data_IF_131200773988
#
_entry.id   IF_131200773988
#
_cell.length_a   1.000
_cell.length_b   1.000
_cell.length_c   1.000
_cell.angle_alpha   90.00
_cell.angle_beta   90.00
_cell.angle_gamma   90.00
#
_symmetry.space_group_name_H-M   'P 1'
#
loop_
_entity.id
_entity.type
_entity.pdbx_description
1 polymer ?
#
# COMPACT_ATOMS: atom_id res chain seq x y z
N UNK A 1 -17.66 -14.65 -3.03
CA UNK A 1 -18.26 -13.17 -2.35
C UNK A 1 -17.67 -13.16 -1.21
N UNK A 2 -18.39 -14.58 -0.48
CA UNK A 2 -17.53 -14.44 1.13
C UNK A 2 -16.17 -13.85 1.41
N UNK A 3 -15.37 -14.96 0.94
CA UNK A 3 -14.34 -14.64 0.80
C UNK A 3 -12.99 -13.29 0.26
N UNK A 4 -13.99 -12.61 -0.78
CA UNK A 4 -13.61 -11.51 -1.22
C UNK A 4 -14.17 -10.66 -0.23
N UNK A 5 -15.14 -10.13 0.33
CA UNK A 5 -15.22 -9.36 1.24
C UNK A 5 -14.57 -9.13 2.34
N UNK A 6 -14.39 -10.77 3.15
CA UNK A 6 -13.18 -10.85 4.31
C UNK A 6 -11.70 -10.42 3.83
N UNK A 7 -11.45 -10.75 2.59
CA UNK A 7 -10.35 -10.41 1.99
C UNK A 7 -10.06 -8.96 1.79
N UNK A 8 -11.16 -7.94 1.18
CA UNK A 8 -11.04 -6.83 1.00
C UNK A 8 -10.95 -6.05 2.49
N UNK A 9 -11.93 -6.34 3.31
CA UNK A 9 -11.91 -5.97 4.34
C UNK A 9 -10.63 -5.79 5.24
N UNK A 10 -9.91 -7.15 5.37
CA UNK A 10 -8.82 -7.19 6.56
C UNK A 10 -7.63 -6.49 5.59
N UNK A 11 -7.57 -6.51 4.47
CA UNK A 11 -6.83 -5.81 4.06
C UNK A 11 -6.44 -4.83 3.89
N UNK A 12 -7.94 -3.96 3.76
CA UNK A 12 -8.12 -2.79 4.00
C UNK A 12 -7.50 -2.17 5.49
N UNK A 13 -8.08 -3.04 6.25
CA UNK A 13 -7.75 -2.54 7.98
C UNK A 13 -6.23 -2.81 8.36
N UNK A 14 -5.74 -3.48 7.49
CA UNK A 14 -4.18 -4.17 8.11
C UNK A 14 -3.36 -2.86 7.34
N UNK A 15 -3.89 -2.91 6.07
CA UNK A 15 -3.42 -0.91 5.42
C UNK A 15 -2.80 -0.09 5.90
N UNK A 16 -4.84 0.29 6.68
CA UNK A 16 -4.86 1.75 7.41
C UNK A 16 -4.07 1.44 8.70
N UNK A 17 -3.74 0.20 9.64
CA UNK A 17 -3.22 0.51 11.08
C UNK A 17 -1.64 0.05 10.28
N UNK A 18 -1.40 -0.12 9.58
CA UNK A 18 0.23 -0.25 9.31
C UNK A 18 0.43 1.11 8.80
N UNK A 19 0.22 2.23 7.81
CA UNK A 19 -0.11 3.38 7.54
C UNK A 19 -0.31 4.19 9.15
N UNK A 20 -1.11 3.75 9.66
CA UNK A 20 -0.87 4.90 11.14
C UNK A 20 0.00 4.76 11.94
N UNK A 21 0.38 3.54 12.49
CA UNK A 21 1.31 3.04 13.31
C UNK A 21 3.11 3.80 12.07
N UNK A 22 2.98 3.51 10.79
CA UNK A 22 4.59 4.14 10.20
C UNK A 22 4.46 5.80 10.39
N UNK A 23 2.98 6.66 10.41
CA UNK A 23 2.98 8.13 10.43
C UNK A 23 3.31 8.34 12.25
N UNK A 24 3.00 7.26 13.13
CA UNK A 24 3.57 7.95 14.66
C UNK A 24 4.78 7.42 15.06
N UNK A 25 5.57 6.45 13.80
CA UNK A 25 6.88 6.11 13.98
C UNK A 25 7.84 7.23 13.29
N UNK A 26 7.47 8.07 12.26
CA UNK A 26 8.23 8.65 11.01
C UNK A 26 7.82 10.17 11.45
N UNK A 27 6.94 10.52 12.51
CA UNK A 27 6.97 11.94 13.04
C UNK A 27 7.68 11.98 14.34
N UNK A 28 7.77 10.24 15.22
CA UNK A 28 8.45 11.28 16.79
C UNK A 28 9.42 10.90 16.70
N UNK A 29 10.16 9.95 15.64
CA UNK A 29 11.48 9.75 15.35
C UNK A 29 12.15 10.46 14.61
N UNK A 30 13.32 10.83 14.78
CA UNK A 30 14.47 11.69 13.75
C UNK A 30 14.46 10.95 12.96
N UNK A 31 15.03 11.32 11.68
CA UNK A 31 15.88 10.69 10.98
C UNK A 31 17.19 10.62 10.55
N UNK A 32 17.32 9.71 10.78
CA UNK A 32 18.97 8.67 10.56
C UNK A 32 18.79 7.89 9.88
N UNK A 33 20.33 7.02 9.45
CA UNK A 33 20.53 5.85 9.45
C UNK A 33 19.95 4.40 9.94
N UNK A 34 19.80 4.64 11.07
CA UNK A 34 18.78 3.51 11.87
C UNK A 34 17.69 3.17 12.12
N UNK A 35 17.37 4.96 11.91
CA UNK A 35 15.46 5.05 11.85
C UNK A 35 14.92 4.46 10.43
N UNK A 36 15.66 4.82 9.41
CA UNK A 36 15.25 4.37 8.37
C UNK A 36 15.40 3.15 7.74
N UNK A 37 16.64 2.47 8.47
CA UNK A 37 16.72 0.67 8.71
C UNK A 37 15.49 0.27 8.89
N UNK A 38 15.28 0.45 10.38
CA UNK A 38 13.82 0.20 10.99
C UNK A 38 12.64 0.47 10.33
N UNK A 39 12.75 1.48 9.57
CA UNK A 39 11.73 1.60 8.95
C UNK A 39 11.38 0.92 7.62
N UNK A 40 12.25 0.17 7.29
CA UNK A 40 12.33 -1.08 6.27
C UNK A 40 11.05 -2.14 6.55
N UNK A 41 11.41 -2.56 7.73
CA UNK A 41 10.40 -3.46 8.48
C UNK A 41 9.13 -2.89 8.27
N UNK A 42 8.78 -1.49 7.74
CA UNK A 42 7.34 -1.38 7.75
C UNK A 42 6.89 -1.37 6.31
N UNK A 43 7.51 -0.90 5.45
CA UNK A 43 7.35 -1.21 4.22
C UNK A 43 7.73 -2.64 3.63
N UNK A 44 8.12 -3.55 4.10
CA UNK A 44 8.25 -5.11 3.70
C UNK A 44 6.49 -5.25 4.73
N UNK A 45 6.71 -5.45 5.71
CA UNK A 45 5.12 -5.30 6.57
C UNK A 45 3.83 -5.21 5.45
N UNK A 46 3.96 -3.96 5.43
CA UNK A 46 3.34 -3.11 4.22
C UNK A 46 3.29 -3.94 2.56
N UNK A 47 3.96 -4.23 2.31
CA UNK A 47 3.99 -4.68 0.74
C UNK A 47 3.56 -6.12 0.94
N UNK A 48 4.48 -7.09 2.26
CA UNK A 48 4.59 -8.54 2.41
C UNK A 48 2.59 -8.77 2.49
N UNK A 49 2.08 -7.82 3.47
CA UNK A 49 0.12 -8.06 3.82
C UNK A 49 -0.22 -7.91 2.35
N UNK A 50 0.02 -7.13 1.46
CA UNK A 50 -0.49 -7.36 0.15
C UNK A 50 -0.47 -8.91 -0.83
N UNK A 51 0.56 -9.06 -0.69
CA UNK A 51 0.62 -10.38 -1.12
C UNK A 51 0.00 -11.60 -0.33
N UNK A 52 0.41 -11.49 0.97
CA UNK A 52 0.09 -12.57 2.17
C UNK A 52 -1.18 -12.46 1.75
N UNK A 53 -2.89 -11.78 1.72
CA UNK A 53 -3.75 -11.93 1.56
C UNK A 53 -4.05 -12.59 0.17
N UNK A 54 -3.59 -12.06 -0.92
CA UNK A 54 -3.81 -13.11 -1.67
C UNK A 54 -3.57 -14.63 -2.15
N UNK A 55 -2.45 -14.53 -1.34
CA UNK A 55 -2.01 -15.75 -0.81
C UNK A 55 -2.72 -16.88 -0.31
N UNK A 56 -3.47 -16.18 0.98
CA UNK A 56 -4.21 -16.52 2.20
C UNK A 56 -5.53 -16.77 1.56
N UNK A 57 -6.04 -16.32 0.94
CA UNK A 57 -7.78 -16.42 0.61
C UNK A 57 -7.81 -17.30 -1.02
N UNK A 58 -6.57 -17.30 -1.97
CA UNK A 58 -6.78 -17.98 -2.60
C UNK A 58 -7.52 -17.83 -3.89
N UNK A 59 -7.50 -16.59 -4.09
CA UNK A 59 -8.35 -15.58 -4.92
C UNK A 59 -8.21 -15.48 -6.69
N UNK A 60 -9.63 -15.99 -7.68
CA UNK A 60 -9.73 -15.93 -8.77
C UNK A 60 -9.25 -14.67 -9.07
N UNK A 61 -8.29 -14.49 -10.68
CA UNK A 61 -7.88 -13.33 -11.33
C UNK A 61 -8.68 -11.75 -10.97
N UNK A 62 -9.74 -11.58 -11.01
CA UNK A 62 -10.84 -10.58 -11.02
C UNK A 62 -11.08 -10.45 -9.20
N UNK A 63 -11.02 -11.47 -8.70
CA UNK A 63 -11.46 -11.03 -7.37
C UNK A 63 -9.99 -10.48 -6.61
N UNK A 64 -8.91 -11.19 -7.39
CA UNK A 64 -7.33 -10.32 -6.55
C UNK A 64 -7.62 -8.99 -6.88
N UNK A 65 -7.80 -8.90 -8.10
CA UNK A 65 -8.02 -7.30 -8.48
C UNK A 65 -8.94 -5.96 -7.61
N UNK A 66 -10.27 -6.87 -7.40
CA UNK A 66 -11.28 -6.24 -6.37
C UNK A 66 -10.42 -5.97 -5.37
N UNK A 67 -10.27 -7.07 -4.69
CA UNK A 67 -9.26 -7.11 -3.56
C UNK A 67 -8.60 -5.71 -3.43
N UNK A 68 -7.24 -6.30 -4.32
CA UNK A 68 -6.23 -5.31 -4.37
C UNK A 68 -6.72 -3.32 -4.45
N UNK A 69 -7.52 -3.37 -5.38
CA UNK A 69 -8.34 -1.86 -5.38
C UNK A 69 -8.84 -1.56 -3.91
N UNK A 70 -9.65 -2.39 -3.64
CA UNK A 70 -10.12 -2.48 -2.04
C UNK A 70 -9.61 -1.91 -1.16
N UNK A 71 -7.99 -2.49 -0.85
CA UNK A 71 -7.26 -2.24 -0.14
C UNK A 71 -6.51 -1.19 -0.10
N UNK A 72 -6.17 -0.77 -1.29
CA UNK A 72 -5.67 0.86 -1.47
C UNK A 72 -6.71 2.10 -1.54
N UNK A 73 -7.92 1.59 -0.86
CA UNK A 73 -9.26 2.46 -0.99
C UNK A 73 -8.11 3.67 -0.15
N UNK A 74 -7.57 3.30 0.94
CA UNK A 74 -6.87 4.67 1.52
C UNK A 74 -6.10 5.57 0.62
N UNK A 75 -5.27 5.23 -0.45
CA UNK A 75 -4.89 5.78 -1.50
C UNK A 75 -5.21 6.48 -2.37
N UNK A 76 -6.69 5.67 -2.50
CA UNK A 76 -7.29 6.28 -3.64
C UNK A 76 -8.49 7.35 -3.11
N UNK A 77 -9.16 7.32 -2.08
CA UNK A 77 -8.97 8.23 -0.91
C UNK A 77 -8.61 9.59 -1.26
N UNK A 78 -6.81 9.76 -0.74
CA UNK A 78 -5.99 10.85 -0.30
C UNK A 78 -5.64 11.21 -2.24
N UNK A 79 -5.70 10.52 -3.34
CA UNK A 79 -5.48 11.02 -4.41
C UNK A 79 -6.46 11.72 -4.94
N UNK A 80 -7.48 11.11 -4.57
CA UNK A 80 -9.06 12.30 -5.41
C UNK A 80 -8.85 13.77 -4.45
N UNK A 81 -8.62 13.79 -3.32
CA UNK A 81 -8.25 15.39 -2.49
C UNK A 81 -7.10 16.02 -3.18
N UNK A 82 -5.70 15.09 -2.94
CA UNK A 82 -4.57 15.42 -4.29
C UNK A 82 -4.53 16.06 -5.35
N UNK A 83 -5.77 15.54 -6.10
CA UNK A 83 -5.86 16.32 -7.42
C UNK A 83 -6.43 17.39 -8.01
N UNK A 84 -7.54 17.40 -6.40
CA UNK A 84 -8.72 18.05 -6.10
C UNK A 84 -7.57 20.00 -5.95
N UNK A 85 -6.57 19.90 -5.01
CA UNK A 85 -6.02 20.74 -4.46
C UNK A 85 -4.88 20.63 -5.37
N UNK A 86 -4.55 19.71 -6.56
CA UNK A 86 -3.21 20.42 -7.73
C UNK A 86 -4.40 20.96 -8.75
N UNK A 87 -5.28 20.70 -8.99
CA UNK A 87 -6.15 21.47 -10.44
C UNK A 87 -7.16 22.20 -9.82
N UNK A 88 -7.76 22.05 -8.99
CA UNK A 88 -8.85 23.18 -8.32
C UNK A 88 -8.36 24.32 -7.60
N UNK A 89 -7.62 24.12 -6.59
CA UNK A 89 -7.24 25.43 -5.61
C UNK A 89 -5.84 25.48 -6.11
N UNK A 90 -5.10 24.49 -7.13
CA UNK A 90 -3.77 25.47 -7.77
C UNK A 90 -2.77 25.29 -6.40
N UNK A 91 -2.63 24.38 -5.16
CA UNK A 91 -1.72 24.16 -4.21
C UNK A 91 -0.87 22.84 -4.33
N UNK A 92 0.06 23.04 -5.47
CA UNK A 92 0.57 21.89 -5.58
C UNK A 92 1.29 20.92 -4.20
N UNK A 93 2.10 21.79 -3.55
CA UNK A 93 2.38 21.58 -2.25
C UNK A 93 1.62 20.99 -1.17
N UNK A 94 0.35 21.38 -1.60
CA UNK A 94 -0.79 20.80 -0.51
C UNK A 94 -1.17 19.16 -0.67
N UNK A 95 -1.36 19.38 -2.11
CA UNK A 95 -1.45 17.97 -2.92
C UNK A 95 -0.43 16.70 -2.31
N UNK A 96 0.65 17.26 -2.78
CA UNK A 96 1.68 16.01 -2.26
C UNK A 96 1.44 16.04 -0.80
N UNK A 97 1.35 16.66 0.10
CA UNK A 97 1.37 16.37 1.73
C UNK A 97 0.12 15.60 1.98
N UNK A 98 -0.77 16.24 1.21
CA UNK A 98 -2.47 15.06 1.80
C UNK A 98 -2.17 13.31 1.63
N UNK A 99 -1.26 12.91 0.35
CA UNK A 99 -1.08 11.81 -0.10
C UNK A 99 -0.07 11.03 1.10
N UNK A 100 0.99 11.78 1.74
CA UNK A 100 2.10 10.71 2.63
C UNK A 100 1.49 10.00 3.43
N UNK A 101 0.17 10.53 4.22
CA UNK A 101 0.18 9.45 4.89
C UNK A 101 -0.14 7.92 3.96
N UNK A 102 -0.99 7.59 2.92
CA UNK A 102 -0.73 6.41 2.07
C UNK A 102 0.20 5.59 2.48
N UNK A 103 1.18 6.72 1.95
CA UNK A 103 2.91 5.73 1.57
C UNK A 103 3.71 5.84 2.52
N UNK A 104 3.28 6.55 3.36
CA UNK A 104 4.36 6.72 4.95
C UNK A 104 5.15 5.56 5.01
N UNK A 105 4.29 3.96 4.91
CA UNK A 105 5.11 2.87 5.43
C UNK A 105 6.34 2.45 4.13
N UNK A 106 6.03 3.22 3.31
CA UNK A 106 7.41 3.11 2.33
C UNK A 106 8.23 4.30 2.23
N UNK A 107 8.23 5.02 2.99
CA UNK A 107 8.72 6.18 3.59
C UNK A 107 10.42 5.98 3.59
N UNK A 108 10.94 5.29 4.00
CA UNK A 108 12.74 4.83 4.19
C UNK A 108 12.76 4.06 2.48
N UNK A 109 12.32 3.71 2.05
CA UNK A 109 12.16 2.76 0.61
C UNK A 109 12.34 4.59 0.03
N UNK A 110 11.88 5.47 -0.03
CA UNK A 110 12.03 6.65 -0.91
C UNK A 110 13.12 7.59 -0.30
N UNK A 111 13.20 7.68 0.77
CA UNK A 111 14.56 8.45 1.20
C UNK A 111 15.88 7.55 1.09
N UNK A 112 15.93 6.58 1.05
CA UNK A 112 16.70 5.57 0.85
C UNK A 112 17.52 5.09 -0.57
N UNK A 113 16.48 5.74 -1.51
CA UNK A 113 16.81 5.80 -3.01
C UNK A 113 16.02 7.05 -3.87
N UNK A 114 15.95 8.59 -3.15
CA UNK A 114 16.58 9.19 -3.27
C UNK A 114 15.14 9.38 -4.28
N UNK A 115 14.03 8.75 -3.89
CA UNK A 115 13.20 9.38 -4.69
C UNK A 115 12.05 10.51 -4.26
N UNK A 116 11.57 10.83 -5.66
CA UNK A 116 10.54 12.42 -5.80
C UNK A 116 9.52 11.93 -5.14
N UNK A 117 8.82 12.69 -3.71
CA UNK A 117 7.74 12.31 -3.33
C UNK A 117 6.91 13.45 -4.32
N UNK A 118 5.69 12.85 -5.39
CA UNK A 118 4.70 13.45 -5.37
C UNK A 118 3.43 12.64 -5.15
N UNK A 119 2.53 13.51 -6.19
CA UNK A 119 1.01 12.55 -5.64
C UNK A 119 1.10 11.52 -6.55
N UNK A 120 1.77 11.43 -7.35
CA UNK A 120 2.25 10.44 -8.66
C UNK A 120 2.71 8.72 -8.10
N UNK A 121 3.31 9.06 -7.23
CA UNK A 121 4.28 8.13 -5.98
C UNK A 121 2.97 7.31 -5.28
N UNK A 122 2.32 7.89 -4.81
CA UNK A 122 1.01 7.16 -4.94
C UNK A 122 -0.21 5.97 -5.83
N UNK A 123 -0.10 6.76 -6.29
CA UNK A 123 -0.85 5.58 -7.37
C UNK A 123 0.50 4.43 -8.70
N UNK A 124 1.92 4.78 -7.92
CA UNK A 124 2.77 3.53 -8.31
C UNK A 124 2.62 2.75 -7.12
N UNK A 125 2.76 2.92 -6.53
CA UNK A 125 2.44 2.26 -4.83
C UNK A 125 0.98 1.55 -4.76
N UNK A 126 0.03 1.88 -5.35
CA UNK A 126 -1.48 1.13 -5.55
C UNK A 126 -1.46 0.59 -6.46
N UNK A 127 -0.83 0.38 -7.79
CA UNK A 127 -0.81 -0.80 -8.69
C UNK A 127 0.53 -1.80 -8.21
N UNK A 128 1.58 -1.45 -7.19
CA UNK A 128 2.32 -2.80 -6.83
C UNK A 128 1.47 -3.48 -5.81
N UNK A 129 1.03 -2.61 -5.41
CA UNK A 129 -0.09 -3.24 -3.86
C UNK A 129 -0.86 -4.37 -4.57
N UNK A 130 -1.46 -4.13 -5.57
CA UNK A 130 -2.45 -4.58 -6.17
C UNK A 130 -1.71 -6.24 -7.10
N UNK A 131 -1.26 -5.08 -8.05
CA UNK A 131 0.13 -6.62 -8.36
C UNK A 131 0.56 -7.66 -7.13
N UNK A 132 0.67 -7.70 -5.54
CA UNK A 132 1.51 -7.99 -5.19
C UNK A 132 0.05 -8.90 -4.80
N UNK A 133 -1.17 -8.58 -4.72
CA UNK A 133 -2.47 -9.84 -4.26
C UNK A 133 -2.58 -10.78 -5.12
N UNK A 134 -2.08 -10.45 -7.01
CA UNK A 134 -2.60 -10.99 -7.64
C UNK A 134 -1.73 -11.88 -7.73
N UNK A 135 -0.22 -11.39 -7.84
CA UNK A 135 0.99 -12.61 -7.69
C UNK A 135 0.36 -13.65 -6.29
N UNK A 136 0.41 -12.84 -5.26
CA UNK A 136 0.22 -14.15 -3.73
C UNK A 136 -0.87 -15.06 -4.35
N UNK A 137 -2.03 -14.98 -5.24
CA UNK A 137 -2.81 -15.62 -5.31
C UNK A 137 -2.31 -16.41 -6.50
N UNK A 138 -1.89 -16.03 -7.55
CA UNK A 138 -1.30 -16.59 -8.94
C UNK A 138 -0.30 -18.18 -7.77
N UNK A 139 0.54 -17.69 -6.79
CA UNK A 139 1.22 -18.60 -6.38
C UNK A 139 0.59 -19.53 -5.80
N UNK A 140 -0.07 -19.35 -4.96
CA UNK A 140 -1.10 -20.35 -4.13
C UNK A 140 -1.79 -21.48 -4.98
N UNK A 141 -2.39 -20.86 -6.09
CA UNK A 141 -3.10 -21.37 -7.29
C UNK A 141 -1.85 -22.50 -7.67
N UNK A 142 -0.88 -21.97 -8.13
CA UNK A 142 0.37 -22.70 -8.62
C UNK A 142 0.58 -24.46 -7.57
N UNK A 143 1.29 -23.63 -6.44
CA UNK A 143 1.73 -24.81 -5.21
C UNK A 143 0.38 -25.44 -5.12
N UNK A 144 -0.60 -25.25 -4.92
CA UNK A 144 -1.84 -26.68 -4.89
C UNK A 144 -2.10 -27.59 -6.41
N UNK A 145 -1.93 -26.94 -7.44
CA UNK A 145 -1.79 -27.81 -8.47
C UNK A 145 -0.77 -28.77 -8.50
N UNK A 146 0.22 -28.40 -8.00
CA UNK A 146 1.54 -29.25 -7.92
C UNK A 146 1.87 -30.39 -6.70
N UNK A 147 0.96 -30.16 -5.83
CA UNK A 147 0.39 -31.16 -4.13
C UNK A 147 -0.75 -32.13 -4.69
N UNK A 148 -1.00 -32.03 -6.05
CA UNK A 148 -2.42 -33.16 -6.46
C UNK A 148 -1.20 -34.30 -7.78
#
# INVERSE_FOLDING_TARGET
MKNLLKASEELFFDILIIALVSFLYFNYMYINKLTLILGLVFSFIYLGVNFYIGYKYKLKFIESLIVGIIGSGMGIFFIFFSLYSEFILNIPNFANWIVIPYFIPTMSIIKLFSIEINYLYAVILMFLNIFLVVIGSILKNIMNKSSL
#
